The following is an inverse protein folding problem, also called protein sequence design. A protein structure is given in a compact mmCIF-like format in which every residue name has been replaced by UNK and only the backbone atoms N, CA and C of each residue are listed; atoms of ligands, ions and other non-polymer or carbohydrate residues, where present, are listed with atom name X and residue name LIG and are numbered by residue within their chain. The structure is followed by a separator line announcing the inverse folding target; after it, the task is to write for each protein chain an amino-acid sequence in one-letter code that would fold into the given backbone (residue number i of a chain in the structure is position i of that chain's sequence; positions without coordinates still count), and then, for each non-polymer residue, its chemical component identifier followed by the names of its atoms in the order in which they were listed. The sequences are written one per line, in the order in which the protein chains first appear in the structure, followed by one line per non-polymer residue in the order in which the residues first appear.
data_IF_275117211940
#
_entry.id   IF_275117211940
#
_cell.length_a   1.000
_cell.length_b   1.000
_cell.length_c   1.000
_cell.angle_alpha   90.00
_cell.angle_beta   90.00
_cell.angle_gamma   90.00
#
_symmetry.space_group_name_H-M   'P 1'
#
loop_
_entity.id
_entity.type
_entity.pdbx_description
1 polymer ?
#
# COMPACT_ATOMS: atom_id res chain seq x y z
N UNK A 1 -13.47 -12.69 13.59
CA UNK A 1 -12.32 -11.67 13.95
C UNK A 1 -10.77 -12.37 14.21
N UNK A 2 -9.75 -11.82 14.49
CA UNK A 2 -8.85 -12.67 14.59
C UNK A 2 -8.42 -13.53 16.29
N UNK A 3 -8.34 -14.76 15.91
CA UNK A 3 -8.25 -15.64 17.05
C UNK A 3 -6.70 -15.12 17.67
N UNK A 4 -7.41 -15.03 19.34
CA UNK A 4 -6.16 -14.48 20.47
C UNK A 4 -5.73 -15.76 21.09
N UNK A 5 -4.81 -15.66 21.88
CA UNK A 5 -3.94 -16.55 22.83
C UNK A 5 -5.24 -17.73 23.56
N UNK A 6 -5.66 -16.91 24.28
CA UNK A 6 -6.85 -17.12 25.44
C UNK A 6 -8.23 -17.74 24.31
N UNK A 7 -8.35 -17.48 22.99
CA UNK A 7 -9.46 -17.94 22.49
C UNK A 7 -8.98 -19.54 22.12
N UNK A 8 -7.23 -19.85 21.39
CA UNK A 8 -7.06 -21.29 21.59
C UNK A 8 -7.04 -22.01 22.72
N UNK A 9 -6.52 -21.10 24.04
CA UNK A 9 -6.45 -21.96 25.04
C UNK A 9 -7.62 -22.91 25.51
N UNK A 10 -8.82 -22.14 25.56
CA UNK A 10 -10.48 -22.07 25.58
C UNK A 10 -11.08 -23.56 24.53
N UNK A 11 -10.46 -22.91 23.39
CA UNK A 11 -10.36 -24.52 22.35
C UNK A 11 -10.02 -25.57 22.77
N UNK A 12 -8.70 -25.58 23.71
CA UNK A 12 -8.10 -26.49 23.71
C UNK A 12 -8.75 -27.38 25.03
N UNK A 13 -9.25 -26.58 25.99
CA UNK A 13 -10.07 -26.86 27.36
C UNK A 13 -11.50 -27.72 26.82
N UNK A 14 -12.04 -27.76 25.45
CA UNK A 14 -12.82 -27.99 25.67
C UNK A 14 -12.91 -29.41 24.13
N UNK A 15 -11.31 -29.88 23.96
CA UNK A 15 -10.78 -31.04 23.30
C UNK A 15 -10.81 -30.56 22.01
N UNK A 16 -10.98 -29.21 21.43
CA UNK A 16 -10.81 -29.00 20.08
C UNK A 16 -9.62 -28.95 20.12
N UNK A 17 -8.98 -29.85 18.80
CA UNK A 17 -7.45 -29.72 18.15
C UNK A 17 -7.09 -28.73 16.94
N UNK A 18 -8.16 -29.09 16.58
CA UNK A 18 -7.88 -27.78 15.01
C UNK A 18 -9.46 -26.93 14.87
N UNK A 19 -9.41 -26.00 14.20
CA UNK A 19 -10.70 -24.82 14.01
C UNK A 19 -10.36 -24.21 12.35
N UNK A 20 -11.66 -24.39 12.20
CA UNK A 20 -11.46 -24.03 10.38
C UNK A 20 -11.52 -22.38 10.72
N UNK A 21 -10.65 -22.12 9.83
CA UNK A 21 -10.04 -20.22 9.61
C UNK A 21 -10.23 -19.61 8.46
N UNK A 22 -10.36 -18.46 8.17
CA UNK A 22 -10.23 -17.84 6.81
C UNK A 22 -8.25 -18.22 6.68
N UNK A 23 -8.01 -18.47 5.68
CA UNK A 23 -6.75 -18.63 5.28
C UNK A 23 -5.49 -17.11 5.11
N UNK A 24 -4.57 -16.47 5.71
CA UNK A 24 -3.75 -15.11 5.44
C UNK A 24 -4.06 -14.87 3.61
N UNK A 25 -4.34 -13.90 3.15
CA UNK A 25 -3.98 -13.71 1.61
C UNK A 25 -2.76 -13.39 1.44
N UNK A 26 -2.20 -14.27 -0.02
CA UNK A 26 -0.56 -13.83 0.07
C UNK A 26 -0.63 -12.55 -1.02
N UNK A 27 0.24 -12.09 -1.02
CA UNK A 27 0.41 -11.08 -1.66
C UNK A 27 1.98 -10.51 -2.48
N UNK A 28 2.10 -10.47 -3.75
CA UNK A 28 3.47 -10.11 -4.30
C UNK A 28 3.26 -8.73 -4.72
N UNK A 29 4.95 -8.06 -4.62
CA UNK A 29 4.99 -6.89 -4.88
C UNK A 29 6.07 -6.91 -6.16
N UNK A 30 5.68 -6.13 -6.99
CA UNK A 30 6.58 -5.74 -8.33
C UNK A 30 6.65 -4.12 -8.03
N UNK A 31 8.39 -4.37 -8.05
CA UNK A 31 8.50 -3.02 -7.86
C UNK A 31 9.57 -2.36 -8.85
N UNK A 32 9.16 -1.83 -9.85
CA UNK A 32 9.72 -1.44 -11.11
C UNK A 32 10.54 -0.28 -10.98
N UNK A 33 11.70 0.38 -11.85
CA UNK A 33 12.16 1.35 -11.57
C UNK A 33 14.04 1.13 -12.26
N UNK A 34 14.40 1.70 -13.62
CA UNK A 34 15.70 1.24 -13.50
C UNK A 34 16.01 2.59 -12.46
N UNK A 35 16.34 3.54 -12.33
CA UNK A 35 16.85 3.92 -11.07
C UNK A 35 17.09 3.45 -9.63
N UNK A 36 16.53 2.10 -9.43
CA UNK A 36 16.17 1.49 -8.04
C UNK A 36 17.34 0.88 -7.87
N UNK A 37 18.13 0.92 -6.45
CA UNK A 37 18.96 0.09 -6.06
C UNK A 37 18.19 -1.22 -5.06
N UNK A 38 18.82 -2.24 -4.85
CA UNK A 38 18.38 -2.79 -3.76
C UNK A 38 18.54 -2.29 -1.95
N UNK A 39 17.50 -2.40 -1.34
CA UNK A 39 17.51 -1.92 0.07
C UNK A 39 19.06 -2.28 0.67
N UNK A 40 19.46 -1.30 1.30
CA UNK A 40 21.18 -1.13 2.00
C UNK A 40 22.03 -0.77 0.74
N UNK A 41 21.56 -0.77 -0.26
CA UNK A 41 23.03 -0.08 -1.04
C UNK A 41 22.97 1.42 -0.95
N UNK A 42 24.30 1.75 -1.17
CA UNK A 42 24.70 3.22 -1.58
C UNK A 42 24.28 3.88 -2.39
N UNK A 43 23.77 5.64 -2.35
CA UNK A 43 23.29 5.73 -3.69
C UNK A 43 24.38 6.39 -4.44
N UNK A 44 24.49 6.23 -5.65
CA UNK A 44 25.31 6.55 -6.58
C UNK A 44 24.96 7.49 -8.14
N UNK A 45 25.44 8.67 -8.20
CA UNK A 45 24.81 8.75 -9.55
C UNK A 45 23.51 9.67 -9.21
N UNK A 46 22.52 9.27 -10.28
CA UNK A 46 21.02 9.50 -10.08
C UNK A 46 19.85 8.63 -9.47
N UNK A 47 21.19 7.13 -8.84
CA UNK A 47 19.87 5.92 -8.88
C UNK A 47 19.72 6.78 -6.92
N UNK A 48 18.62 5.25 -6.65
CA UNK A 48 18.11 6.08 -5.15
C UNK A 48 17.57 4.50 -4.83
N UNK A 49 17.45 4.56 -3.23
CA UNK A 49 18.16 3.08 -2.92
C UNK A 49 15.76 3.09 -2.79
N UNK A 50 15.79 1.62 -2.80
CA UNK A 50 14.48 1.16 -2.65
C UNK A 50 13.87 1.15 -1.15
N UNK A 51 12.88 2.01 -1.18
CA UNK A 51 12.22 2.14 0.51
C UNK A 51 11.04 1.65 0.39
N UNK A 52 9.89 1.55 -0.91
CA UNK A 52 8.93 1.00 -0.42
C UNK A 52 8.79 -0.23 -0.73
N UNK A 53 10.11 -1.24 -0.93
CA UNK A 53 9.39 -2.69 -0.99
C UNK A 53 9.30 -3.40 1.00
N UNK A 54 10.68 -2.25 1.67
CA UNK A 54 10.54 -3.11 3.27
C UNK A 54 9.42 -2.31 3.80
N UNK A 55 8.49 -0.97 3.39
CA UNK A 55 7.67 -0.66 4.14
C UNK A 55 6.38 -1.14 3.60
N UNK A 56 6.08 -1.50 2.47
CA UNK A 56 4.97 -2.33 1.78
C UNK A 56 4.81 -3.55 2.78
N UNK A 57 6.17 -4.65 2.53
CA UNK A 57 6.35 -6.03 3.28
C UNK A 57 5.58 -5.58 4.88
N UNK A 58 6.06 -4.86 5.54
CA UNK A 58 5.70 -4.45 7.16
C UNK A 58 4.38 -4.23 7.11
N UNK A 59 3.98 -3.27 6.12
CA UNK A 59 2.37 -2.81 6.39
C UNK A 59 1.43 -3.92 5.68
N UNK A 60 1.93 -5.23 4.95
CA UNK A 60 1.03 -5.88 4.65
C UNK A 60 1.11 -7.21 5.71
N UNK A 61 2.41 -7.61 6.07
CA UNK A 61 2.47 -8.03 7.83
C UNK A 61 1.28 -7.64 8.86
N UNK A 62 1.11 -6.41 8.96
CA UNK A 62 0.46 -5.50 9.67
C UNK A 62 -1.00 -6.09 9.78
N UNK A 63 -0.98 -5.85 8.40
CA UNK A 63 -3.10 -6.39 8.28
C UNK A 63 -3.09 -7.31 7.83
N UNK A 64 -2.46 -8.45 7.93
CA UNK A 64 -2.36 -9.64 7.95
C UNK A 64 -2.69 -10.71 6.76
N UNK A 65 -1.62 -9.93 5.55
CA UNK A 65 -1.08 -11.20 4.66
C UNK A 65 -0.10 -11.92 5.30
N UNK A 66 0.46 -12.66 4.18
CA UNK A 66 1.36 -13.68 3.63
C UNK A 66 2.17 -12.88 2.87
N UNK A 67 3.65 -12.77 2.82
CA UNK A 67 4.16 -12.00 1.80
C UNK A 67 5.02 -13.37 0.29
N UNK A 68 4.35 -13.62 -0.79
CA UNK A 68 4.81 -14.00 -1.22
C UNK A 68 6.09 -14.01 -2.11
N UNK A 69 6.41 -12.91 -3.22
CA UNK A 69 7.38 -12.30 -4.01
C UNK A 69 7.68 -10.91 -3.45
N UNK A 70 8.97 -10.59 -3.36
CA UNK A 70 9.28 -9.60 -3.89
C UNK A 70 10.51 -9.29 -4.96
N UNK A 71 9.62 -9.14 -6.10
CA UNK A 71 10.38 -8.67 -6.92
C UNK A 71 10.94 -7.06 -7.36
N UNK A 72 12.15 -6.72 -8.04
CA UNK A 72 12.82 -5.58 -8.27
C UNK A 72 13.18 -6.08 -9.82
N UNK A 73 12.23 -5.25 -10.51
CA UNK A 73 12.06 -5.67 -12.01
C UNK A 73 12.62 -4.35 -12.60
N UNK A 74 13.28 -4.03 -13.94
CA UNK A 74 13.63 -3.09 -14.90
C UNK A 74 12.37 -2.54 -15.46
N UNK A 75 12.38 -1.59 -15.70
CA UNK A 75 11.42 -0.98 -16.90
C UNK A 75 10.99 -1.34 -18.05
N UNK A 76 10.61 -2.30 -17.85
CA UNK A 76 11.11 -3.33 -19.47
C UNK A 76 9.32 -4.16 -19.21
N UNK A 77 8.70 -3.88 -20.21
CA UNK A 77 7.12 -4.12 -20.34
C UNK A 77 7.49 -5.65 -20.75
N UNK A 78 7.88 -6.38 -20.79
CA UNK A 78 7.38 -8.05 -21.51
C UNK A 78 8.20 -8.63 -20.18
N UNK A 79 8.98 -8.04 -18.82
CA UNK A 79 9.70 -8.59 -17.74
C UNK A 79 8.53 -8.51 -16.71
N UNK A 80 8.01 -7.25 -16.83
CA UNK A 80 6.47 -6.74 -15.65
C UNK A 80 5.46 -7.84 -15.88
N UNK A 81 4.84 -7.95 -17.64
CA UNK A 81 3.76 -8.45 -18.07
C UNK A 81 4.05 -10.00 -17.81
N UNK A 82 5.04 -10.63 -17.72
CA UNK A 82 5.72 -11.60 -17.09
C UNK A 82 5.56 -12.00 -15.87
N UNK A 83 5.82 -11.22 -14.95
CA UNK A 83 6.29 -11.58 -13.50
C UNK A 83 4.24 -11.23 -12.75
N UNK A 84 3.95 -10.44 -13.82
CA UNK A 84 1.97 -10.05 -13.30
C UNK A 84 1.45 -11.39 -13.71
N UNK A 85 1.75 -12.25 -14.99
CA UNK A 85 1.42 -13.43 -15.20
C UNK A 85 1.64 -14.41 -14.61
N UNK A 86 2.97 -14.65 -14.03
CA UNK A 86 3.74 -15.74 -13.14
C UNK A 86 2.93 -15.93 -12.08
N UNK A 87 2.42 -14.50 -10.99
CA UNK A 87 2.45 -14.55 -9.98
C UNK A 87 1.02 -15.53 -9.60
N UNK A 88 1.10 -16.50 -8.23
CA UNK A 88 0.22 -17.27 -8.14
C UNK A 88 -0.49 -16.36 -6.28
N UNK A 89 0.05 -15.24 -6.40
CA UNK A 89 -0.55 -14.82 -4.87
C UNK A 89 -2.05 -13.93 -5.25
N UNK A 90 -3.02 -13.72 -3.97
CA UNK A 90 -4.28 -13.49 -4.17
C UNK A 90 -4.02 -12.21 -4.72
N UNK A 91 -3.24 -11.45 -4.59
CA UNK A 91 -3.13 -9.96 -4.72
C UNK A 91 -1.53 -9.64 -5.35
N UNK A 92 -1.82 -8.75 -6.50
CA UNK A 92 -0.65 -8.42 -6.73
C UNK A 92 -0.21 -6.45 -6.55
N UNK A 93 0.91 -6.52 -6.31
CA UNK A 93 1.00 -4.62 -6.05
C UNK A 93 2.37 -4.51 -7.13
N UNK A 94 2.07 -3.50 -7.79
CA UNK A 94 3.29 -3.24 -8.63
C UNK A 94 3.45 -1.70 -8.27
N UNK A 95 4.61 -1.50 -8.36
CA UNK A 95 5.43 0.11 -7.84
C UNK A 95 6.11 0.99 -8.63
N UNK A 96 6.31 1.90 -9.07
CA UNK A 96 6.69 2.53 -10.25
C UNK A 96 5.89 2.33 -11.46
N UNK A 97 5.95 2.74 -12.73
CA UNK A 97 5.42 2.56 -13.78
C UNK A 97 4.12 2.70 -13.55
N UNK A 98 3.66 3.68 -13.17
CA UNK A 98 1.73 3.26 -13.09
C UNK A 98 1.35 4.44 -13.38
N UNK A 99 1.85 5.69 -13.94
CA UNK A 99 1.44 7.11 -14.01
C UNK A 99 0.84 7.11 -15.78
N UNK A 100 1.05 7.96 -16.34
CA UNK A 100 0.56 8.67 -18.12
C UNK A 100 1.65 8.81 -18.24
N UNK A 101 3.51 8.44 -17.60
CA UNK A 101 4.12 8.38 -18.84
C UNK A 101 4.87 7.31 -19.40
N UNK A 102 5.76 7.56 -20.82
CA UNK A 102 5.85 6.32 -22.13
C UNK A 102 6.68 5.27 -21.00
N UNK A 103 7.11 5.58 -20.47
CA UNK A 103 7.96 3.99 -19.35
C UNK A 103 6.57 4.17 -18.11
N UNK A 104 5.71 4.02 -18.07
CA UNK A 104 4.53 3.61 -17.46
C UNK A 104 3.72 2.60 -17.67
N UNK A 105 4.19 1.39 -18.39
CA UNK A 105 3.60 -0.09 -18.45
C UNK A 105 2.49 -0.59 -17.74
N UNK A 106 2.09 -0.59 -16.26
CA UNK A 106 1.67 -1.11 -15.76
C UNK A 106 0.38 -1.26 -15.70
N UNK A 107 -0.51 0.34 -16.34
CA UNK A 107 -1.65 0.61 -16.40
C UNK A 107 -2.11 -0.55 -17.63
N UNK A 108 -1.44 -0.27 -18.68
CA UNK A 108 -1.47 -1.08 -20.39
C UNK A 108 -1.61 -2.07 -20.47
N UNK A 109 -0.65 -2.64 -19.38
CA UNK A 109 -0.47 -4.45 -19.72
C UNK A 109 -1.80 -4.95 -18.62
N UNK A 110 -1.66 -3.72 -17.77
CA UNK A 110 -2.97 -4.70 -17.17
C UNK A 110 -4.17 -4.71 -17.63
N UNK A 111 -4.52 -3.70 -18.22
CA UNK A 111 -5.83 -3.81 -19.70
C UNK A 111 -5.60 -4.77 -20.61
N UNK A 112 -4.06 -5.63 -20.88
CA UNK A 112 -4.50 -6.60 -22.01
C UNK A 112 -4.03 -7.49 -21.65
N UNK A 113 -3.95 -7.94 -20.62
CA UNK A 113 -3.63 -9.18 -19.75
C UNK A 113 -4.90 -9.50 -18.99
N UNK A 114 -5.51 -8.42 -18.58
CA UNK A 114 -6.65 -8.65 -17.30
C UNK A 114 -7.47 -7.63 -17.67
N UNK A 115 -8.38 -6.52 -16.44
CA UNK A 115 -9.44 -6.01 -16.36
C UNK A 115 -9.20 -4.78 -15.47
N UNK A 116 -8.62 -3.63 -16.24
CA UNK A 116 -8.39 -2.09 -15.35
C UNK A 116 -9.41 -1.67 -15.21
N UNK A 117 -10.20 -1.49 -13.69
CA UNK A 117 -11.44 -0.76 -13.02
C UNK A 117 -11.26 0.34 -13.14
N UNK A 118 -10.15 0.72 -12.35
CA UNK A 118 -9.54 2.07 -12.31
C UNK A 118 -8.42 2.15 -12.38
N UNK A 119 -8.00 3.76 -12.73
CA UNK A 119 -6.80 4.45 -13.21
C UNK A 119 -7.07 6.22 -12.86
N UNK A 120 -6.14 6.44 -11.77
CA UNK A 120 -6.17 7.54 -11.94
C UNK A 120 -7.36 7.85 -10.19
N UNK A 121 -7.01 8.41 -9.17
CA UNK A 121 -8.38 8.95 -8.43
C UNK A 121 -7.88 9.92 -7.78
N UNK A 122 -9.25 10.59 -7.22
CA UNK A 122 -8.76 12.11 -6.77
C UNK A 122 -8.59 12.50 -5.59
N UNK A 123 -7.27 11.56 -5.19
CA UNK A 123 -6.44 11.62 -4.20
C UNK A 123 -5.22 12.55 -4.14
N UNK A 124 -4.74 13.14 -3.24
CA UNK A 124 -3.18 13.75 -2.82
C UNK A 124 -2.65 13.70 -1.52
N UNK A 125 -1.55 12.99 -1.22
CA UNK A 125 -0.82 12.43 -2.37
C UNK A 125 -1.23 11.11 -3.08
N UNK A 126 -1.21 9.86 -3.96
CA UNK A 126 -1.18 9.45 -4.65
C UNK A 126 -2.26 9.31 -5.77
N UNK A 127 -2.69 10.37 -6.60
CA UNK A 127 -3.50 10.23 -7.77
C UNK A 127 -2.82 9.40 -8.78
N UNK A 128 -1.94 8.99 -8.84
CA UNK A 128 -1.90 7.60 -9.99
C UNK A 128 -2.28 5.90 -10.13
N UNK A 129 -3.23 6.15 -8.15
CA UNK A 129 -3.64 4.35 -7.92
C UNK A 129 -4.10 4.25 -8.89
N UNK A 130 -3.84 2.84 -9.45
CA UNK A 130 -4.81 1.91 -10.17
C UNK A 130 -5.22 0.68 -9.52
N UNK A 131 -6.78 0.30 -10.09
CA UNK A 131 -7.10 -1.08 -9.25
C UNK A 131 -7.88 -1.84 -10.38
N UNK A 132 -7.14 -3.45 -10.40
CA UNK A 132 -8.14 -4.05 -11.92
C UNK A 132 -7.82 -5.69 -11.41
N UNK A 133 -7.76 -6.58 -12.13
CA UNK A 133 -8.22 -7.99 -11.76
C UNK A 133 -7.38 -8.91 -13.42
N UNK A 134 -6.85 -9.58 -12.44
CA UNK A 134 -6.26 -10.93 -13.76
C UNK A 134 -6.46 -12.32 -13.23
N UNK A 135 -7.72 -12.79 -13.82
CA UNK A 135 -8.60 -13.81 -13.15
C UNK A 135 -9.05 -13.21 -12.10
N UNK A 136 -8.92 -14.34 -11.07
CA UNK A 136 -9.49 -13.63 -9.51
C UNK A 136 -8.37 -13.03 -8.65
N UNK A 137 -7.47 -13.15 -9.47
CA UNK A 137 -6.34 -11.95 -8.74
C UNK A 137 -6.64 -10.46 -8.54
N UNK A 138 -6.36 -10.21 -7.81
CA UNK A 138 -6.76 -8.41 -7.20
C UNK A 138 -5.55 -7.64 -7.85
N UNK A 139 -5.13 -6.86 -8.69
CA UNK A 139 -4.26 -6.15 -8.97
C UNK A 139 -4.35 -4.64 -8.93
N UNK A 140 -3.07 -3.80 -7.90
CA UNK A 140 -2.95 -2.67 -7.38
C UNK A 140 -1.76 -2.11 -7.88
N UNK A 141 -2.39 -0.74 -8.26
CA UNK A 141 -1.21 -0.26 -9.25
C UNK A 141 -0.96 1.16 -7.66
N UNK A 142 0.29 1.09 -8.03
CA UNK A 142 0.65 1.99 -6.48
C UNK A 142 1.91 3.09 -7.05
N UNK A 143 1.93 4.34 -6.95
CA UNK A 143 2.49 5.54 -7.44
C UNK A 143 4.29 5.04 -6.47
N UNK A 144 5.40 5.11 -7.57
CA UNK A 144 6.26 4.74 -6.95
C UNK A 144 7.50 5.68 -5.78
N UNK A 145 6.96 7.61 -6.29
CA UNK A 145 6.69 8.03 -4.71
C UNK A 145 6.07 7.46 -3.44
N UNK A 146 7.19 7.14 -2.21
CA UNK A 146 6.58 7.02 -0.90
C UNK A 146 5.78 7.03 -0.46
N UNK A 147 5.61 8.58 -0.25
CA UNK A 147 4.69 9.00 0.63
C UNK A 147 3.25 8.62 0.14
N UNK A 148 2.85 9.13 -1.53
CA UNK A 148 1.94 8.27 -2.54
C UNK A 148 1.59 6.98 -2.17
N UNK A 149 2.77 6.33 -2.24
CA UNK A 149 2.96 4.86 -2.34
C UNK A 149 2.38 4.06 -0.84
N UNK A 150 2.75 4.69 0.19
CA UNK A 150 2.20 4.80 1.64
C UNK A 150 -0.13 4.73 1.66
N UNK A 151 0.19 6.33 1.21
CA UNK A 151 -1.53 6.64 1.21
C UNK A 151 -2.14 5.67 0.55
N UNK A 152 -1.47 5.58 -0.19
CA UNK A 152 -2.62 4.24 -1.36
C UNK A 152 -2.61 3.07 -0.90
N UNK A 153 -1.68 2.73 -0.35
CA UNK A 153 -1.83 1.26 0.41
C UNK A 153 -2.58 1.17 1.61
N UNK A 154 -2.64 2.50 2.63
CA UNK A 154 -3.70 2.64 3.21
C UNK A 154 -4.64 3.20 3.10
N UNK A 155 -4.87 3.29 2.02
CA UNK A 155 -6.25 3.51 1.79
C UNK A 155 -7.05 2.16 0.77
N UNK A 156 -6.24 1.89 0.11
CA UNK A 156 -7.28 0.72 -0.37
C UNK A 156 -6.32 -0.91 -0.78
N UNK A 157 -5.09 -0.95 -0.59
CA UNK A 157 -4.47 -2.42 -0.65
C UNK A 157 -4.74 -3.05 0.78
N UNK A 158 -4.50 -2.16 1.86
CA UNK A 158 -4.47 -2.62 3.84
C UNK A 158 -5.86 -3.47 3.70
N UNK A 159 -6.98 -2.54 3.06
CA UNK A 159 -8.17 -2.47 3.61
C UNK A 159 -8.45 -4.00 2.31
N UNK A 160 -8.07 -4.18 1.13
CA UNK A 160 -8.45 -5.07 0.78
C UNK A 160 -7.60 -6.59 1.11
N UNK A 161 -6.63 -6.34 1.65
CA UNK A 161 -6.09 -7.66 2.79
C UNK A 161 -6.29 -7.99 3.43
N UNK A 162 -7.15 -7.40 4.42
CA UNK A 162 -8.08 -7.49 5.67
C UNK A 162 -9.44 -7.43 5.34
N UNK A 163 -9.60 -7.21 4.76
CA UNK A 163 -11.43 -7.93 3.77
C UNK A 163 -11.25 -9.42 3.62
N UNK A 164 -10.27 -9.85 2.49
CA UNK A 164 -9.58 -11.22 2.43
C UNK A 164 -9.23 -11.60 3.29
N UNK A 165 -8.42 -11.93 4.14
CA UNK A 165 -7.97 -12.10 5.80
C UNK A 165 -9.31 -12.73 6.44
N UNK A 166 -10.94 -11.86 6.46
CA UNK A 166 -11.97 -11.87 6.95
C UNK A 166 -11.29 -11.26 7.81
N UNK A 167 -10.51 -10.15 8.45
CA UNK A 167 -10.72 -9.34 9.37
C UNK A 167 -11.69 -7.97 9.00
N UNK A 168 -11.97 -7.26 10.12
CA UNK A 168 -12.58 -5.67 9.97
C UNK A 168 -12.03 -5.07 9.21
N UNK A 169 -12.58 -4.44 8.00
CA UNK A 169 -12.25 -3.15 6.80
C UNK A 169 -12.11 -1.51 7.32
N UNK A 170 -11.25 -1.84 8.43
CA UNK A 170 -11.14 -0.62 8.83
C UNK A 170 -9.51 -0.71 9.22
N UNK A 171 -8.88 0.83 9.28
CA UNK A 171 -7.72 1.56 9.34
C UNK A 171 -7.20 0.34 10.84
N UNK A 172 -5.87 -0.27 10.76
CA UNK A 172 -5.56 -0.36 11.91
C UNK A 172 -4.97 0.96 12.76
N UNK A 173 -5.77 2.34 12.73
CA UNK A 173 -5.30 3.04 13.33
C UNK A 173 -6.20 3.60 14.57
N UNK A 174 -5.59 4.09 15.56
CA UNK A 174 -6.22 4.75 16.78
C UNK A 174 -6.99 5.98 16.18
N UNK A 175 -8.26 5.96 16.04
CA UNK A 175 -8.97 7.28 15.61
C UNK A 175 -9.20 8.33 17.36
N UNK A 176 -8.69 9.86 16.89
CA UNK A 176 -8.91 10.49 18.14
C UNK A 176 -9.46 11.77 17.38
N UNK A 177 -10.29 12.59 18.33
CA UNK A 177 -10.81 14.34 18.06
C UNK A 177 -9.91 15.35 18.73
N UNK A 178 -8.97 15.86 18.16
CA UNK A 178 -8.00 16.84 18.37
C UNK A 178 -9.00 17.87 17.80
N UNK A 179 -8.66 19.51 18.52
CA UNK A 179 -8.49 20.46 17.65
C UNK A 179 -7.39 20.94 16.94
N UNK A 180 -7.94 21.70 15.95
CA UNK A 180 -6.44 21.86 14.50
C UNK A 180 -6.17 23.02 15.16
N UNK A 181 -4.46 23.37 15.11
CA UNK A 181 -3.98 24.61 15.54
C UNK A 181 -3.34 25.30 14.07
N UNK A 182 -4.04 25.19 13.08
CA UNK A 182 -4.00 25.99 11.76
C UNK A 182 -5.10 25.34 11.29
N UNK A 183 -5.72 26.20 9.90
CA UNK A 183 -6.73 26.36 9.03
C UNK A 183 -5.54 25.06 7.78
N UNK A 184 -6.43 23.84 7.80
CA UNK A 184 -6.10 22.78 6.50
C UNK A 184 -6.45 23.19 5.20
N UNK A 185 -6.26 23.88 4.22
CA UNK A 185 -6.96 24.30 2.79
C UNK A 185 -6.78 22.90 2.19
N UNK A 186 -8.15 22.57 1.76
CA UNK A 186 -7.95 21.84 1.08
C UNK A 186 -9.19 21.91 -0.43
N UNK A 187 -8.38 21.60 -1.15
CA UNK A 187 -9.20 21.79 -2.97
C UNK A 187 -10.28 20.55 -3.43
N UNK A 188 -11.41 21.30 -3.33
CA UNK A 188 -12.47 21.11 -3.84
C UNK A 188 -12.40 19.26 -5.02
N UNK A 189 -12.92 18.93 -4.80
CA UNK A 189 -13.22 17.58 -5.70
C UNK A 189 -12.07 16.51 -5.91
N UNK A 190 -11.07 16.70 -4.38
CA UNK A 190 -10.41 15.76 -4.18
C UNK A 190 -9.69 15.50 -2.63
N UNK A 191 -9.78 14.30 -2.10
CA UNK A 191 -9.00 13.75 -1.10
C UNK A 191 -7.74 14.71 -0.64
N UNK A 192 -7.56 14.87 0.07
CA UNK A 192 -5.78 15.42 0.86
C UNK A 192 -5.64 13.97 1.76
N UNK A 193 -4.15 13.56 1.73
CA UNK A 193 -3.87 12.75 3.21
C UNK A 193 -3.08 13.86 4.22
N UNK A 194 -3.32 14.95 4.81
CA UNK A 194 -2.16 15.61 5.38
C UNK A 194 -1.48 14.80 6.79
N UNK A 195 -1.08 14.81 6.83
CA UNK A 195 0.39 14.50 7.84
C UNK A 195 0.23 15.16 9.15
N UNK A 196 0.13 14.83 10.26
CA UNK A 196 -0.28 15.82 11.49
C UNK A 196 0.87 15.57 12.36
N UNK A 197 0.89 15.96 13.48
CA UNK A 197 1.93 16.14 14.69
C UNK A 197 0.89 16.76 15.60
N UNK A 198 0.89 16.28 16.75
CA UNK A 198 0.23 16.22 18.13
C UNK A 198 1.54 17.32 19.03
N UNK A 199 1.05 18.24 19.48
CA UNK A 199 1.44 19.60 20.32
C UNK A 199 0.55 19.84 20.77
N UNK A 200 1.06 20.04 22.28
CA UNK A 200 0.09 20.67 23.35
C UNK A 200 -1.24 20.19 23.12
N UNK A 201 -1.48 18.87 22.73
CA UNK A 201 -2.95 18.51 22.53
C UNK A 201 -3.76 18.96 21.42
N UNK A 202 -3.42 19.24 20.54
CA UNK A 202 -3.83 19.82 19.17
C UNK A 202 -3.01 19.28 17.99
N UNK A 203 -3.94 19.33 17.10
CA UNK A 203 -2.97 18.71 15.84
C UNK A 203 -2.85 19.71 14.51
N UNK A 204 -1.69 20.03 14.54
CA UNK A 204 -0.80 20.66 13.80
C UNK A 204 -0.25 20.05 12.16
N UNK A 205 -1.23 20.71 11.20
CA UNK A 205 -0.67 20.30 9.88
C UNK A 205 1.04 20.22 9.60
N UNK A 206 1.58 19.26 9.28
CA UNK A 206 2.89 19.70 8.71
C UNK A 206 3.25 19.22 7.67
N UNK A 207 2.39 18.49 6.57
CA UNK A 207 2.35 18.52 5.20
C UNK A 207 1.25 17.62 4.86
N UNK A 208 1.02 18.68 3.47
CA UNK A 208 -0.57 18.08 2.98
C UNK A 208 0.21 17.63 1.37
N UNK A 209 1.39 18.29 1.01
CA UNK A 209 2.31 17.82 -0.14
C UNK A 209 3.76 17.05 -0.19
N UNK A 210 4.49 17.16 -1.29
CA UNK A 210 5.49 16.45 -0.44
C UNK A 210 5.18 14.24 -1.03
N UNK A 211 5.01 14.36 -2.19
CA UNK A 211 5.17 13.01 -2.39
C UNK A 211 6.06 11.72 -1.99
N UNK A 212 7.26 12.33 -2.19
CA UNK A 212 8.71 11.91 -2.32
C UNK A 212 8.98 11.92 -0.75
N UNK A 213 8.58 12.83 -0.03
CA UNK A 213 9.52 13.35 1.37
C UNK A 213 8.89 12.35 2.53
N UNK A 214 9.36 11.07 2.37
CA UNK A 214 8.99 10.13 3.57
C UNK A 214 9.37 10.55 5.31
N UNK A 215 10.21 11.15 4.94
CA UNK A 215 10.32 11.61 6.67
C UNK A 215 9.30 12.80 6.93
N UNK A 216 8.33 12.87 6.29
CA UNK A 216 7.41 13.78 6.68
C UNK A 216 6.03 12.68 7.35
N UNK A 217 6.47 11.41 6.60
CA UNK A 217 5.20 9.94 7.61
C UNK A 217 6.10 9.70 8.71
N UNK A 218 7.56 10.00 9.16
CA UNK A 218 8.17 9.18 10.08
C UNK A 218 7.93 10.56 11.28
N UNK A 219 7.89 11.54 11.01
CA UNK A 219 7.75 12.99 11.99
C UNK A 219 6.43 13.00 12.66
N UNK A 220 5.28 12.47 11.37
CA UNK A 220 4.18 12.19 11.52
C UNK A 220 3.41 11.45 12.71
N UNK A 221 2.54 12.11 13.63
CA UNK A 221 1.60 11.13 15.05
C UNK A 221 0.68 10.42 14.44
N UNK A 222 -0.06 11.06 13.24
CA UNK A 222 -0.86 11.10 12.82
C UNK A 222 -1.21 11.53 11.34
N UNK A 223 -2.81 11.13 10.28
CA UNK A 223 -2.67 11.99 9.37
C UNK A 223 -4.32 12.29 9.25
N UNK A 224 -5.01 13.23 8.54
CA UNK A 224 -5.84 13.38 8.57
C UNK A 224 -6.46 13.34 6.67
N UNK A 225 -7.95 12.72 6.43
CA UNK A 225 -8.15 13.11 5.33
C UNK A 225 -9.66 14.18 5.32
N UNK A 226 -9.08 15.24 4.01
CA UNK A 226 -10.06 16.19 4.28
C UNK A 226 -11.40 16.03 2.84
#
# INVERSE_FOLDING_TARGET
RKLRPQDIGLLSSVGMHKASVVRRPIIDFLITGNELLPPGSKPQGVSIVDSNSLMLRQLAERDGAEIGNILHLRDERETIRKAMLESEADLICVTGGTSVGLEDHAPTLLEEIGTLLVHGIPMRPAAPTGFGMIGPRKVFLLPGNPVSCLSAYDCFVGLAIRRLGGLPEEWPYRKTKLPLRSKIASQIGRIEYVRLQIQEGKAEPIASGGASILSSTTRADGFLLT
#
